data_IF_778674533709
#
_entry.id   IF_778674533709
#
_cell.length_a   1.000
_cell.length_b   1.000
_cell.length_c   1.000
_cell.angle_alpha   90.00
_cell.angle_beta   90.00
_cell.angle_gamma   90.00
#
_symmetry.space_group_name_H-M   'P 1'
#
loop_
_entity.id
_entity.type
_entity.pdbx_description
1 polymer ?
#
# COMPACT_ATOMS: atom_id res chain seq x y z
N UNK A 1 2.08 -0.56 -22.78
CA UNK A 1 1.39 -1.35 -22.14
C UNK A 1 0.22 -2.61 -22.93
N UNK A 2 -0.25 -3.72 -22.49
CA UNK A 2 -0.96 -4.49 -23.10
C UNK A 2 -2.51 -4.10 -23.12
N UNK A 3 -2.61 -4.16 -24.62
CA UNK A 3 -4.67 -3.84 -24.65
C UNK A 3 -5.12 -4.77 -23.78
N UNK A 4 -4.71 -6.29 -23.94
CA UNK A 4 -5.66 -7.08 -22.88
C UNK A 4 -5.44 -6.87 -21.35
N UNK A 5 -5.01 -6.19 -20.97
CA UNK A 5 -4.61 -6.32 -19.77
C UNK A 5 -5.42 -5.28 -19.40
N UNK A 6 -5.80 -3.85 -20.85
CA UNK A 6 -6.82 -2.74 -19.80
C UNK A 6 -8.13 -3.15 -19.83
N UNK A 7 -8.22 -4.06 -20.92
CA UNK A 7 -9.61 -4.37 -21.13
C UNK A 7 -9.91 -5.93 -20.36
N UNK A 8 -9.25 -6.43 -19.57
CA UNK A 8 -9.53 -7.44 -18.59
C UNK A 8 -9.73 -6.21 -17.22
N UNK A 9 -8.61 -5.07 -17.12
CA UNK A 9 -9.30 -4.63 -15.78
C UNK A 9 -10.21 -4.10 -15.85
N UNK A 10 -11.11 -3.01 -16.84
CA UNK A 10 -11.82 -2.37 -17.17
C UNK A 10 -13.23 -3.00 -17.02
N UNK A 11 -12.95 -3.85 -17.69
CA UNK A 11 -14.26 -5.66 -16.68
C UNK A 11 -14.20 -5.57 -15.27
N UNK A 12 -13.32 -6.06 -14.82
CA UNK A 12 -12.96 -6.32 -13.58
C UNK A 12 -13.92 -5.40 -12.82
N UNK A 13 -13.06 -3.40 -13.45
CA UNK A 13 -14.13 -2.42 -12.70
C UNK A 13 -15.67 -2.11 -12.89
N UNK A 14 -16.12 -2.15 -13.98
CA UNK A 14 -17.01 -2.50 -14.59
C UNK A 14 -18.15 -3.23 -13.62
N UNK A 15 -17.60 -4.57 -13.84
CA UNK A 15 -18.57 -5.33 -13.11
C UNK A 15 -18.10 -5.32 -11.77
N UNK A 16 -17.83 -4.67 -11.38
CA UNK A 16 -17.40 -4.76 -9.24
C UNK A 16 -18.54 -5.26 -8.65
N UNK A 17 -18.12 -6.19 -7.68
CA UNK A 17 -19.43 -6.45 -6.50
C UNK A 17 -20.44 -5.53 -6.01
N UNK A 18 -21.45 -5.45 -5.55
CA UNK A 18 -22.21 -4.73 -5.42
C UNK A 18 -21.81 -3.56 -3.93
N UNK A 19 -20.98 -4.23 -3.14
CA UNK A 19 -20.50 -3.77 -1.62
C UNK A 19 -19.16 -2.96 -2.18
N UNK A 20 -18.64 -2.86 -3.56
CA UNK A 20 -18.06 -1.74 -4.04
C UNK A 20 -18.38 -0.38 -4.78
N UNK A 21 -18.25 0.59 -4.45
CA UNK A 21 -18.13 2.17 -5.20
C UNK A 21 -16.63 1.83 -5.94
N UNK A 22 -17.18 1.71 -7.55
CA UNK A 22 -16.27 2.12 -8.61
C UNK A 22 -15.76 3.88 -8.15
N UNK A 23 -14.46 3.98 -7.81
CA UNK A 23 -14.21 5.31 -7.20
C UNK A 23 -13.18 5.90 -8.71
N UNK A 24 -12.34 5.27 -9.46
CA UNK A 24 -11.13 5.28 -10.52
C UNK A 24 -10.78 4.81 -11.57
N UNK A 25 -10.56 4.99 -12.69
CA UNK A 25 -10.08 3.88 -13.39
C UNK A 25 -9.23 5.26 -14.52
N UNK A 26 -7.83 4.73 -14.70
CA UNK A 26 -6.91 5.40 -15.39
C UNK A 26 -7.03 4.44 -17.11
N UNK A 27 -7.26 5.13 -18.19
CA UNK A 27 -7.66 4.28 -19.00
C UNK A 27 -6.67 4.02 -19.90
N UNK A 28 -5.33 4.62 -19.49
CA UNK A 28 -3.83 4.28 -20.27
C UNK A 28 -3.56 3.58 -20.03
N UNK A 29 -2.95 3.37 -18.13
CA UNK A 29 -2.50 2.29 -17.26
C UNK A 29 -3.56 1.19 -17.44
N UNK A 30 -4.60 1.02 -16.95
CA UNK A 30 -5.60 0.03 -17.07
C UNK A 30 -5.62 0.21 -15.41
N UNK A 31 -5.04 0.54 -14.68
CA UNK A 31 -5.25 0.82 -12.84
C UNK A 31 -6.69 1.34 -12.31
N UNK A 32 -7.12 0.57 -11.30
CA UNK A 32 -8.11 1.43 -10.71
C UNK A 32 -8.03 1.32 -9.31
N UNK A 33 -9.42 2.22 -8.58
CA UNK A 33 -9.71 1.46 -7.28
C UNK A 33 -11.11 1.57 -7.30
N UNK A 34 -10.99 0.32 -6.41
CA UNK A 34 -12.62 0.09 -6.08
C UNK A 34 -12.47 0.51 -4.39
N UNK A 35 -13.74 1.10 -3.56
CA UNK A 35 -13.57 0.99 -2.58
C UNK A 35 -14.66 0.73 -1.84
N UNK A 36 -14.92 -0.47 -0.87
CA UNK A 36 -15.61 -1.25 -0.37
C UNK A 36 -16.97 0.15 0.39
N UNK A 37 -18.27 -0.18 0.84
CA UNK A 37 -19.14 0.55 0.90
C UNK A 37 -18.64 0.77 2.80
N UNK A 38 -18.13 -0.13 3.23
CA UNK A 38 -17.94 -0.37 4.71
C UNK A 38 -16.35 0.19 5.16
N UNK A 39 -15.35 0.98 4.13
CA UNK A 39 -14.02 1.27 4.29
C UNK A 39 -14.30 2.89 4.94
N UNK A 40 -13.49 3.02 6.09
CA UNK A 40 -13.34 4.57 6.56
C UNK A 40 -12.21 5.21 5.99
N UNK A 41 -13.00 6.06 4.75
CA UNK A 41 -11.85 7.37 3.78
C UNK A 41 -10.92 8.08 4.44
N UNK A 42 -9.62 8.08 4.54
CA UNK A 42 -8.59 8.55 4.77
C UNK A 42 -8.09 9.27 3.39
N UNK A 43 -7.94 10.63 3.37
CA UNK A 43 -7.17 11.33 2.28
C UNK A 43 -6.11 10.75 1.90
N UNK A 44 -4.90 10.26 2.46
CA UNK A 44 -3.91 10.01 2.67
C UNK A 44 -4.11 8.55 1.72
N UNK A 45 -5.14 7.74 2.26
CA UNK A 45 -4.79 6.38 1.38
C UNK A 45 -5.76 6.47 -0.03
N UNK A 46 -6.67 7.37 -0.35
CA UNK A 46 -7.06 7.49 -1.48
C UNK A 46 -6.22 7.73 -2.65
N UNK A 47 -5.14 8.80 -2.07
CA UNK A 47 -4.03 9.89 -2.23
C UNK A 47 -3.20 8.84 -2.92
N UNK A 48 -2.57 7.17 -2.21
CA UNK A 48 -2.00 6.43 -2.47
C UNK A 48 -2.71 5.40 -3.40
N UNK A 49 -4.09 5.27 -3.26
CA UNK A 49 -4.84 4.11 -4.40
C UNK A 49 -4.88 4.97 -5.26
N UNK A 50 -5.18 6.26 -5.76
CA UNK A 50 -5.18 6.74 -6.88
C UNK A 50 -4.07 6.67 -7.48
N UNK A 51 -2.45 7.17 -6.58
CA UNK A 51 -1.26 7.17 -7.66
C UNK A 51 -0.66 5.59 -8.17
N UNK A 52 -1.16 4.64 -7.64
CA UNK A 52 -0.94 3.40 -7.51
C UNK A 52 -1.82 2.75 -8.48
N UNK A 53 -3.12 3.35 -8.80
CA UNK A 53 -4.03 3.20 -10.03
C UNK A 53 -3.23 3.79 -11.23
N UNK A 54 -3.08 4.77 -11.14
CA UNK A 54 -2.07 5.57 -12.50
C UNK A 54 -0.80 5.07 -13.05
N UNK A 55 -0.22 4.62 -12.03
CA UNK A 55 0.90 3.27 -12.52
C UNK A 55 0.35 2.01 -13.05
N UNK A 56 -0.46 1.45 -13.10
CA UNK A 56 -1.66 0.40 -13.71
C UNK A 56 -2.05 -0.51 -12.55
N UNK A 57 -1.76 -0.11 -11.16
CA UNK A 57 -1.99 -1.66 -10.05
C UNK A 57 -3.39 -1.37 -9.89
N UNK A 58 -4.58 -2.25 -9.68
CA UNK A 58 -5.98 -2.94 -9.90
C UNK A 58 -5.81 -2.51 -8.10
N UNK A 59 -6.40 -1.68 -7.42
CA UNK A 59 -6.93 -1.23 -5.77
C UNK A 59 -8.35 -1.68 -5.63
N UNK A 60 -7.78 -2.48 -4.75
CA UNK A 60 -9.30 -2.76 -4.00
C UNK A 60 -9.37 -2.31 -2.38
N UNK A 61 -9.92 -0.87 -2.11
CA UNK A 61 -10.18 -1.03 -0.52
C UNK A 61 -10.93 -1.75 0.06
N UNK A 62 -10.73 -2.08 1.22
CA UNK A 62 -11.39 -3.49 1.65
C UNK A 62 -12.31 -3.15 2.95
N UNK A 63 -13.22 -3.99 3.51
CA UNK A 63 -13.71 -3.35 4.61
C UNK A 63 -13.01 -3.01 6.28
N UNK A 64 -13.26 -1.85 7.08
CA UNK A 64 -12.33 -2.18 8.03
C UNK A 64 -13.70 -3.00 8.93
N UNK A 65 -15.02 -3.07 8.70
CA UNK A 65 -15.68 -3.94 9.42
C UNK A 65 -15.02 -5.28 9.65
N UNK A 66 -14.54 -6.01 11.11
CA UNK A 66 -14.51 -7.08 11.29
C UNK A 66 -15.32 -8.01 12.49
N UNK A 67 -15.36 -8.96 12.94
CA UNK A 67 -15.77 -10.12 13.86
C UNK A 67 -14.92 -9.08 14.91
N UNK A 68 -15.86 -8.81 16.14
CA UNK A 68 -15.09 -8.04 17.47
C UNK A 68 -13.61 -8.42 17.52
N UNK A 69 -12.29 -7.90 17.78
CA UNK A 69 -10.81 -8.58 17.52
C UNK A 69 -10.30 -8.91 16.27
N UNK A 70 -10.94 -9.35 15.32
CA UNK A 70 -10.34 -9.00 14.11
C UNK A 70 -9.44 -7.92 13.31
N UNK A 71 -8.16 -7.62 13.17
CA UNK A 71 -8.05 -6.37 12.08
C UNK A 71 -8.14 -7.01 10.67
N UNK A 72 -8.56 -6.02 9.94
CA UNK A 72 -8.89 -6.03 8.68
C UNK A 72 -7.57 -5.20 7.64
N UNK A 73 -7.32 -6.01 6.94
CA UNK A 73 -6.07 -4.94 5.91
C UNK A 73 -7.32 -3.94 5.41
N UNK A 74 -5.59 -2.94 5.27
CA UNK A 74 -6.70 -1.69 4.49
C UNK A 74 -6.85 -1.98 2.97
N UNK A 75 -5.97 -3.03 2.02
CA UNK A 75 -6.25 -2.88 0.75
C UNK A 75 -6.11 -4.26 0.60
N UNK A 76 -6.50 -5.06 -0.80
CA UNK A 76 -5.59 -6.12 -1.78
C UNK A 76 -5.44 -5.18 -3.11
N UNK A 77 -4.22 -5.23 -3.45
CA UNK A 77 -3.92 -4.65 -4.48
C UNK A 77 -2.81 -5.33 -5.69
N UNK A 78 -3.66 -6.19 -6.73
CA UNK A 78 -2.89 -7.34 -7.58
C UNK A 78 -2.69 -8.17 -6.89
N UNK A 79 -4.45 -8.74 -6.22
CA UNK A 79 -3.96 -10.20 -5.16
C UNK A 79 -3.40 -10.10 -4.32
N UNK A 80 -2.88 -8.57 -3.90
CA UNK A 80 -1.50 -8.81 -2.59
C UNK A 80 -2.49 -7.91 -1.26
N UNK A 81 -2.21 -8.65 0.02
CA UNK A 81 -2.88 -8.00 1.21
C UNK A 81 -1.57 -6.68 1.30
N UNK A 82 -2.18 -6.05 1.39
CA UNK A 82 -2.02 -4.29 1.92
C UNK A 82 -2.35 -3.62 2.51
N UNK A 83 -1.41 -2.40 3.67
CA UNK A 83 -0.99 -2.01 4.56
C UNK A 83 -0.51 -0.61 4.02
N UNK A 84 -1.18 0.19 4.18
CA UNK A 84 -1.13 1.67 4.21
C UNK A 84 -0.37 2.51 5.15
N UNK A 85 0.40 2.93 5.53
CA UNK A 85 1.16 4.20 6.47
C UNK A 85 1.72 5.12 6.19
N UNK A 86 1.20 6.51 6.76
CA UNK A 86 1.40 7.40 6.47
C UNK A 86 2.44 7.92 7.24
N UNK A 87 3.43 8.77 6.75
CA UNK A 87 4.62 9.66 7.64
C UNK A 87 4.25 11.21 7.23
N UNK A 88 3.31 11.67 8.17
CA UNK A 88 2.84 12.94 8.66
C UNK A 88 4.08 14.00 8.81
N UNK A 89 4.27 15.49 8.53
CA UNK A 89 5.32 16.32 9.23
C UNK A 89 4.86 16.48 10.77
N UNK A 90 3.78 15.47 11.45
CA UNK A 90 4.52 15.75 13.28
C UNK A 90 4.82 13.94 13.62
N UNK A 91 5.47 13.76 12.47
CA UNK A 91 5.90 12.03 12.79
C UNK A 91 7.32 12.41 13.48
N UNK A 92 7.52 12.76 14.70
CA UNK A 92 9.24 12.75 14.68
C UNK A 92 10.22 11.85 14.78
N UNK A 93 9.78 10.53 14.85
CA UNK A 93 10.54 9.20 15.01
C UNK A 93 10.31 8.46 13.70
N UNK A 94 10.37 9.14 12.39
CA UNK A 94 10.48 8.33 11.14
C UNK A 94 10.42 6.80 11.59
N UNK A 95 12.11 6.31 11.97
CA UNK A 95 12.28 5.12 12.12
C UNK A 95 11.67 4.33 12.89
N UNK A 96 11.04 4.54 13.80
CA UNK A 96 9.90 4.07 15.06
C UNK A 96 9.01 3.84 14.46
N UNK A 97 8.37 4.71 13.45
CA UNK A 97 6.88 4.53 13.09
C UNK A 97 7.14 3.55 11.65
N UNK A 98 8.05 4.22 11.14
CA UNK A 98 8.24 2.62 9.63
C UNK A 98 8.38 1.27 10.44
N UNK A 99 8.98 1.18 11.66
CA UNK A 99 9.43 -0.06 12.39
C UNK A 99 7.86 -0.63 12.69
N UNK A 100 6.89 0.18 13.55
CA UNK A 100 6.18 0.06 14.26
C UNK A 100 4.85 -0.25 13.11
N UNK A 101 4.61 0.67 11.59
CA UNK A 101 3.89 0.19 11.04
C UNK A 101 3.87 -1.01 10.39
N UNK A 102 4.76 -1.49 9.98
CA UNK A 102 5.75 -2.71 9.34
C UNK A 102 4.70 -3.72 10.52
N UNK A 103 5.48 -3.93 11.60
CA UNK A 103 5.17 -4.78 12.74
C UNK A 103 3.85 -4.67 13.09
N UNK A 104 2.58 -3.99 12.40
CA UNK A 104 1.23 -3.87 12.92
C UNK A 104 0.88 -4.57 11.03
N UNK A 105 0.98 -4.19 10.00
CA UNK A 105 0.98 -4.97 8.63
C UNK A 105 1.11 -6.42 9.00
N UNK A 106 2.26 -6.68 9.38
CA UNK A 106 2.40 -8.10 9.67
C UNK A 106 1.38 -9.08 10.13
N UNK A 107 0.79 -8.42 11.51
CA UNK A 107 -0.18 -9.04 12.52
C UNK A 107 -1.42 -9.15 12.03
N UNK A 108 -1.82 -8.09 11.14
CA UNK A 108 -3.06 -7.95 10.01
C UNK A 108 -3.23 -9.14 8.82
N UNK A 109 -1.58 -9.85 8.36
CA UNK A 109 -1.73 -10.65 7.40
C UNK A 109 -1.11 -10.11 6.27
N UNK A 110 -0.93 -9.16 6.56
CA UNK A 110 -0.40 -7.75 5.09
C UNK A 110 0.86 -8.75 4.28
N UNK A 111 0.89 -8.68 3.39
CA UNK A 111 2.34 -9.10 2.48
C UNK A 111 2.99 -7.51 1.88
N UNK A 112 2.98 -6.49 1.81
CA UNK A 112 3.07 -5.77 1.06
C UNK A 112 2.72 -4.53 2.26
N UNK A 113 3.73 -3.24 2.41
CA UNK A 113 3.31 -2.49 3.19
C UNK A 113 3.78 -1.05 2.14
N UNK A 114 2.78 -0.50 2.29
CA UNK A 114 2.86 1.31 1.16
C UNK A 114 2.79 2.24 2.36
N UNK A 115 3.80 2.81 2.31
CA UNK A 115 4.43 4.28 3.27
C UNK A 115 4.26 5.01 2.20
N UNK A 116 3.25 6.39 2.64
CA UNK A 116 3.38 7.30 2.35
C UNK A 116 4.01 8.44 2.74
N UNK A 117 4.86 9.22 2.17
CA UNK A 117 5.82 10.07 2.29
C UNK A 117 5.39 11.57 2.44
N UNK A 118 4.24 11.66 3.27
CA UNK A 118 3.63 12.82 3.54
C UNK A 118 4.11 13.97 4.40
N UNK A 119 5.12 14.23 3.79
CA UNK A 119 6.02 15.32 4.63
C UNK A 119 7.17 15.78 3.16
N UNK A 120 7.09 17.21 3.73
CA UNK A 120 8.61 18.02 3.15
C UNK A 120 9.80 17.65 3.46
N UNK A 121 10.32 17.37 4.04
CA UNK A 121 11.31 16.35 4.83
C UNK A 121 11.36 15.66 5.54
N UNK A 122 12.51 14.90 4.61
CA UNK A 122 12.74 13.01 5.43
C UNK A 122 14.16 12.38 4.80
N UNK A 123 14.19 11.41 6.22
CA UNK A 123 15.42 11.17 6.10
C UNK A 123 15.13 9.62 5.56
N UNK A 124 16.24 9.14 4.18
CA UNK A 124 16.12 7.82 4.00
C UNK A 124 16.48 6.82 4.53
N UNK A 125 17.69 6.94 5.64
CA UNK A 125 18.36 6.43 6.24
C UNK A 125 17.74 5.87 7.40
N UNK A 126 16.84 7.05 7.71
CA UNK A 126 15.74 6.48 9.32
C UNK A 126 14.51 5.89 9.06
N UNK A 127 13.89 5.79 7.54
CA UNK A 127 13.45 4.92 6.54
C UNK A 127 13.87 3.24 6.81
N UNK A 128 15.00 3.79 5.85
CA UNK A 128 15.86 2.29 6.17
C UNK A 128 16.38 1.32 7.20
N UNK A 129 16.86 2.57 8.02
CA UNK A 129 17.02 1.52 9.48
C UNK A 129 15.89 1.30 9.90
N UNK A 130 14.56 1.75 9.84
CA UNK A 130 13.20 1.48 10.35
C UNK A 130 13.11 -0.29 9.76
N UNK A 131 12.99 0.30 8.28
CA UNK A 131 12.66 -1.34 7.75
C UNK A 131 13.65 -2.42 8.17
N UNK A 132 15.00 -2.09 8.07
CA UNK A 132 15.92 -3.12 8.72
C UNK A 132 15.24 -4.09 9.40
N UNK A 133 15.04 -3.23 10.76
CA UNK A 133 14.54 -3.57 12.50
C UNK A 133 13.32 -4.27 11.98
N UNK A 134 12.53 -4.05 10.84
CA UNK A 134 11.06 -4.53 10.95
C UNK A 134 11.34 -5.58 10.26
N UNK A 135 12.39 -5.86 9.22
CA UNK A 135 13.03 -7.20 8.65
C UNK A 135 13.63 -8.54 9.32
N UNK A 136 14.16 -7.52 10.17
CA UNK A 136 15.32 -8.49 11.49
C UNK A 136 14.11 -9.43 12.18
N UNK A 137 13.29 -8.51 12.33
CA UNK A 137 11.74 -9.49 13.55
C UNK A 137 10.87 -9.89 12.72
N UNK A 138 11.10 -10.06 11.55
CA UNK A 138 10.11 -10.89 10.47
C UNK A 138 10.97 -11.67 9.95
N UNK A 139 10.70 -13.23 11.13
CA UNK A 139 11.18 -14.50 11.14
C UNK A 139 10.58 -15.05 9.90
N UNK A 140 9.01 -15.27 10.13
CA UNK A 140 8.20 -16.05 9.15
C UNK A 140 8.47 -15.20 7.93
N UNK A 141 9.20 -14.18 7.37
CA UNK A 141 9.03 -13.13 6.52
C UNK A 141 7.87 -13.29 5.55
N UNK A 142 6.55 -12.50 6.51
CA UNK A 142 5.52 -12.15 5.87
C UNK A 142 5.51 -10.85 4.85
N UNK A 143 6.10 -10.12 5.29
CA UNK A 143 6.41 -8.65 4.51
C UNK A 143 7.00 -8.93 3.39
N UNK A 144 6.57 -9.29 1.91
CA UNK A 144 7.37 -9.59 0.75
C UNK A 144 8.12 -8.22 -0.01
N UNK A 145 7.27 -7.26 0.42
CA UNK A 145 7.69 -6.13 -0.35
C UNK A 145 7.44 -4.65 0.79
N UNK A 146 8.65 -3.96 0.60
CA UNK A 146 7.72 -1.89 0.76
C UNK A 146 7.84 -1.32 -0.48
N UNK A 147 6.59 -0.38 -0.60
CA UNK A 147 6.58 0.75 -1.57
C UNK A 147 6.47 1.71 -0.96
N UNK A 148 7.04 2.81 -1.23
CA UNK A 148 7.50 4.16 -0.70
C UNK A 148 6.07 4.77 -1.85
N UNK A 149 5.25 5.51 -1.48
CA UNK A 149 4.56 6.93 -2.51
C UNK A 149 4.98 8.00 -1.86
N UNK A 150 5.37 9.17 -2.47
CA UNK A 150 5.58 10.54 -2.34
C UNK A 150 4.94 11.52 -2.91
N UNK A 151 4.40 12.50 -1.87
CA UNK A 151 3.79 13.62 -2.56
C UNK A 151 3.67 14.28 -4.08
N UNK A 152 4.50 13.71 -4.76
CA UNK A 152 4.67 13.81 -6.43
C UNK A 152 4.69 13.02 -7.23
N UNK A 153 3.35 12.02 -6.61
CA UNK A 153 3.29 10.83 -6.88
C UNK A 153 4.26 10.22 -7.20
N UNK A 154 5.43 10.07 -7.02
CA UNK A 154 6.67 8.64 -7.94
C UNK A 154 6.46 7.84 -6.62
N UNK A 155 6.23 6.79 -6.92
CA UNK A 155 6.49 5.55 -6.49
C UNK A 155 7.94 4.75 -6.22
N UNK A 156 8.39 4.13 -5.35
CA UNK A 156 9.50 3.33 -5.39
C UNK A 156 9.39 2.46 -4.49
N UNK A 157 9.43 1.16 -5.29
CA UNK A 157 9.24 -0.71 -4.48
C UNK A 157 10.99 -1.03 -4.60
N UNK A 158 10.87 -1.63 -3.18
CA UNK A 158 11.69 -2.64 -3.45
C UNK A 158 10.70 -4.22 -2.57
N UNK A 159 11.31 -5.25 -3.06
CA UNK A 159 11.08 -6.13 -3.12
C UNK A 159 11.78 -6.97 -1.58
N UNK A 160 11.34 -8.08 -0.95
CA UNK A 160 12.46 -8.23 0.10
C UNK A 160 13.87 -8.61 -0.26
N UNK A 161 13.88 -9.70 -1.71
CA UNK A 161 14.72 -10.28 -2.17
C UNK A 161 16.09 -9.11 -2.66
N UNK A 162 15.59 -8.14 -3.16
CA UNK A 162 16.06 -7.15 -3.64
C UNK A 162 17.30 -6.51 -2.41
N UNK A 163 16.23 -6.62 -0.86
CA UNK A 163 16.45 -5.80 0.23
C UNK A 163 17.38 -7.18 0.97
N UNK A 164 17.44 -7.90 0.93
CA UNK A 164 18.36 -8.71 1.69
C UNK A 164 19.89 -8.92 0.88
N UNK A 165 19.53 -8.82 -0.76
CA UNK A 165 20.70 -8.28 -1.51
C UNK A 165 21.25 -7.19 -1.70
N UNK A 166 20.92 -5.86 -0.45
CA UNK A 166 21.65 -4.67 -0.39
C UNK A 166 21.37 -3.70 -0.34
N UNK A 167 19.85 -3.68 -1.74
CA UNK A 167 19.01 -2.39 -1.93
C UNK A 167 18.53 -2.09 -0.83
N UNK A 168 18.55 -0.49 -1.10
CA UNK A 168 18.10 0.54 -0.36
C UNK A 168 17.17 1.50 -1.09
N UNK A 169 16.13 2.28 -0.69
CA UNK A 169 15.41 3.45 -0.71
C UNK A 169 16.83 4.55 -0.40
#
# INVERSE_FOLDING_TARGET
MNSEYIEASRAIYENAEPEYQRYYFDRIAGGFVLIHQQHNLNNSEIFVAEVLAKIGMRVRMLSEQAAEGTRTPDAEIDGRICEFKELTESTRNIRYRVQEGISRAKRQGATVVIIHINRKTYEFWKINDGIRKAFYWDEAQLIQAIILVFNSEEVQNIAREEWENGRRF
#
